data_IF_655460306737
#
_entry.id   IF_655460306737
#
_cell.length_a   1.000
_cell.length_b   1.000
_cell.length_c   1.000
_cell.angle_alpha   90.00
_cell.angle_beta   90.00
_cell.angle_gamma   90.00
#
_symmetry.space_group_name_H-M   'P 1'
#
loop_
_entity.id
_entity.type
_entity.pdbx_description
1 polymer ?
#
# COMPACT_ATOMS: atom_id res chain seq x y z
N UNK A 1 1.24 33.60 -15.72
CA UNK A 1 0.84 32.58 -14.68
C UNK A 1 -0.46 32.50 -14.28
N UNK A 2 -1.21 31.56 -14.87
CA UNK A 2 -2.74 31.27 -14.23
C UNK A 2 -2.64 30.17 -13.11
N UNK A 3 -3.54 30.88 -12.32
CA UNK A 3 -3.44 30.01 -10.83
C UNK A 3 -3.72 28.86 -10.79
N UNK A 4 -3.58 27.77 -10.36
CA UNK A 4 -3.69 26.32 -9.97
C UNK A 4 -5.32 26.38 -8.80
N UNK A 5 -6.46 26.19 -9.69
CA UNK A 5 -7.45 26.05 -8.74
C UNK A 5 -7.23 25.30 -7.92
N UNK A 6 -7.61 25.62 -6.54
CA UNK A 6 -7.46 25.08 -5.16
C UNK A 6 -8.20 22.86 -5.46
N UNK A 7 -9.37 23.47 -5.74
CA UNK A 7 -9.54 21.62 -5.98
C UNK A 7 -8.35 20.82 -6.72
N UNK A 8 -7.62 21.24 -7.80
CA UNK A 8 -6.70 20.58 -8.76
C UNK A 8 -6.06 20.47 -7.55
N UNK A 9 -5.06 21.04 -6.84
CA UNK A 9 -3.93 21.34 -5.95
C UNK A 9 -4.62 20.33 -4.98
N UNK A 10 -5.61 20.03 -4.16
CA UNK A 10 -5.89 19.10 -3.27
C UNK A 10 -6.15 17.93 -3.81
N UNK A 11 -6.42 17.34 -5.06
CA UNK A 11 -5.97 16.48 -5.46
C UNK A 11 -4.87 15.91 -5.78
N UNK A 12 -4.21 16.51 -6.36
CA UNK A 12 -2.69 16.68 -6.42
C UNK A 12 -2.00 16.00 -5.30
N UNK A 13 -2.11 16.78 -4.16
CA UNK A 13 -1.75 16.46 -2.74
C UNK A 13 -2.31 14.89 -2.10
N UNK A 14 -3.56 14.98 -2.55
CA UNK A 14 -3.80 13.78 -1.84
C UNK A 14 -3.42 12.08 -2.84
N UNK A 15 -3.37 12.55 -4.13
CA UNK A 15 -2.66 11.64 -4.62
C UNK A 15 -1.29 10.94 -4.12
N UNK A 16 -0.29 12.39 -4.19
CA UNK A 16 1.25 12.00 -3.00
C UNK A 16 1.18 11.38 -2.31
N UNK A 17 0.34 11.93 -1.09
CA UNK A 17 0.22 11.20 0.43
C UNK A 17 -0.24 9.63 -0.13
N UNK A 18 -1.15 9.12 -0.98
CA UNK A 18 -1.17 7.66 -1.48
C UNK A 18 0.18 7.21 -2.27
N UNK A 19 0.47 7.49 -3.02
CA UNK A 19 1.73 7.25 -3.85
C UNK A 19 3.25 7.12 -2.33
N UNK A 20 3.09 7.80 -1.77
CA UNK A 20 3.82 7.45 -0.67
C UNK A 20 3.40 6.51 0.23
N UNK A 21 2.24 6.00 0.60
CA UNK A 21 2.09 5.42 1.40
C UNK A 21 1.74 3.60 1.36
N UNK A 22 1.49 4.07 -0.14
CA UNK A 22 1.85 2.79 -1.03
C UNK A 22 3.56 1.81 -1.41
N UNK A 23 3.93 3.12 -1.47
CA UNK A 23 5.53 2.74 -1.18
C UNK A 23 6.06 2.69 0.14
N UNK A 24 5.40 2.89 1.58
CA UNK A 24 5.54 2.87 2.66
C UNK A 24 5.21 0.75 2.90
N UNK A 25 4.15 0.87 2.71
CA UNK A 25 3.82 -0.43 2.39
C UNK A 25 4.45 -1.69 1.88
N UNK A 26 4.91 -1.16 0.00
CA UNK A 26 5.82 -2.09 -0.04
C UNK A 26 6.85 -2.42 0.86
N UNK A 27 7.66 -1.69 0.96
CA UNK A 27 9.22 -1.67 1.33
C UNK A 27 8.90 -2.44 3.06
N UNK A 28 7.72 -2.49 3.55
CA UNK A 28 7.76 -2.63 5.21
C UNK A 28 7.81 -4.38 4.89
N UNK A 29 6.66 -4.75 4.08
CA UNK A 29 6.22 -6.10 3.47
C UNK A 29 7.82 -6.62 2.55
N UNK A 30 8.26 -6.18 2.14
CA UNK A 30 9.45 -6.68 1.93
C UNK A 30 10.98 -6.63 2.40
N UNK A 31 10.88 -6.16 3.54
CA UNK A 31 11.67 -6.57 4.56
C UNK A 31 11.06 -7.15 5.79
N UNK A 32 9.93 -7.64 5.91
CA UNK A 32 9.55 -8.52 6.56
C UNK A 32 8.39 -9.56 6.46
N UNK A 33 8.15 -9.93 5.07
CA UNK A 33 7.08 -10.77 4.26
C UNK A 33 6.57 -11.50 5.42
N UNK A 34 5.02 -11.95 5.40
CA UNK A 34 4.20 -12.39 6.37
C UNK A 34 4.16 -12.22 7.90
N UNK A 35 4.75 -10.98 8.16
CA UNK A 35 4.72 -10.38 9.10
C UNK A 35 3.38 -9.25 9.48
N UNK A 36 3.43 -8.64 8.11
CA UNK A 36 2.46 -7.53 8.37
C UNK A 36 1.12 -7.63 8.29
N UNK A 37 -0.15 -7.08 8.98
CA UNK A 37 -1.62 -7.21 8.27
C UNK A 37 -2.04 -6.28 8.11
N UNK A 38 -3.20 -5.98 7.68
CA UNK A 38 -3.95 -4.95 6.97
C UNK A 38 -3.87 -4.12 8.98
N UNK A 39 -4.16 -4.57 9.45
CA UNK A 39 -4.94 -3.51 11.17
C UNK A 39 -3.35 -3.01 11.42
N UNK A 40 -2.06 -3.80 11.67
CA UNK A 40 -1.13 -3.15 12.13
C UNK A 40 -0.67 -2.06 11.12
N UNK A 41 -0.34 -2.47 9.82
CA UNK A 41 -0.24 -1.28 8.70
C UNK A 41 -0.97 0.19 8.64
N UNK A 42 -2.45 0.02 9.75
CA UNK A 42 -3.32 1.20 9.44
C UNK A 42 -2.58 1.46 10.95
N UNK A 43 -2.49 0.81 11.97
CA UNK A 43 -2.09 1.89 13.13
C UNK A 43 -0.54 2.24 12.58
N UNK A 44 0.53 1.91 12.29
CA UNK A 44 1.54 2.05 11.93
C UNK A 44 1.70 3.39 11.05
N UNK A 45 0.86 3.46 10.18
CA UNK A 45 0.62 4.55 8.85
C UNK A 45 -0.63 5.41 9.54
N UNK A 46 -1.07 5.69 10.56
CA UNK A 46 -2.15 6.44 11.42
C UNK A 46 -3.02 6.87 10.68
N UNK A 47 -4.00 5.64 9.84
CA UNK A 47 -4.54 5.22 9.01
C UNK A 47 -5.76 4.19 9.05
N UNK A 48 -6.75 4.87 8.72
CA UNK A 48 -8.03 3.91 8.93
C UNK A 48 -7.97 2.78 8.09
N UNK A 49 -7.92 1.44 8.75
CA UNK A 49 -8.16 0.00 7.69
C UNK A 49 -8.37 -0.13 6.86
N UNK A 50 -9.72 0.86 6.67
CA UNK A 50 -10.27 0.52 5.10
C UNK A 50 -9.60 1.27 4.39
N UNK A 51 -8.85 2.37 4.76
CA UNK A 51 -8.01 3.06 3.92
C UNK A 51 -7.21 1.79 3.27
N UNK A 52 -6.39 1.26 4.09
CA UNK A 52 -4.85 0.61 4.12
C UNK A 52 -5.27 -0.65 2.95
N UNK A 53 -6.98 -1.16 3.51
CA UNK A 53 -7.03 -2.13 3.09
C UNK A 53 -7.38 -1.88 1.39
N UNK A 54 -8.11 -0.69 1.01
CA UNK A 54 -7.68 -0.62 -0.74
C UNK A 54 -6.59 -0.16 -1.06
N UNK A 55 -5.69 0.16 -0.62
CA UNK A 55 -4.55 0.73 -0.83
C UNK A 55 -3.92 -1.13 -0.92
N UNK A 56 -4.03 -1.73 -0.04
CA UNK A 56 -3.20 -3.10 -0.69
C UNK A 56 -4.15 -3.88 -1.28
N UNK A 57 -5.00 -3.80 -1.61
CA UNK A 57 -6.12 -3.85 -2.63
C UNK A 57 -5.45 -3.42 -4.69
N UNK A 58 -5.02 -2.62 -4.22
CA UNK A 58 -3.93 -1.92 -5.57
C UNK A 58 -3.09 -2.82 -5.86
N UNK A 59 -2.51 -3.06 -4.36
CA UNK A 59 -0.85 -4.04 -4.89
C UNK A 59 -1.09 -5.25 -4.44
N UNK A 60 -2.40 -5.74 -5.10
CA UNK A 60 -2.77 -6.65 -5.26
C UNK A 60 -3.27 -7.16 -6.18
N UNK A 61 -3.55 -6.23 -7.65
CA UNK A 61 -3.97 -6.31 -8.90
C UNK A 61 -3.14 -7.21 -9.80
N UNK A 62 -3.78 -7.96 -10.54
CA UNK A 62 -2.93 -9.05 -11.56
C UNK A 62 -1.12 -8.17 -11.56
N UNK A 63 -0.15 -8.85 -11.92
CA UNK A 63 1.16 -8.15 -11.85
C UNK A 63 1.82 -7.62 -10.79
N UNK A 64 1.25 -7.01 -9.78
CA UNK A 64 1.17 -6.52 -8.83
C UNK A 64 2.07 -7.07 -7.73
N UNK A 65 2.69 -6.89 -6.46
CA UNK A 65 4.27 -7.24 -5.64
C UNK A 65 3.91 -8.04 -4.60
N UNK A 66 2.48 -7.74 -4.18
CA UNK A 66 2.05 -8.08 -2.95
C UNK A 66 0.86 -9.50 -3.39
N UNK A 67 0.94 -10.46 -2.08
CA UNK A 67 -0.46 -11.51 -1.83
C UNK A 67 -0.55 -11.63 -0.41
N UNK A 68 -1.60 -11.93 -0.19
CA UNK A 68 -2.63 -12.31 1.01
C UNK A 68 -2.62 -13.89 1.15
N UNK A 69 -2.14 -14.45 2.41
CA UNK A 69 -2.03 -15.85 2.79
C UNK A 69 -2.96 -15.33 4.37
N UNK A 70 -3.83 -15.98 4.09
CA UNK A 70 -5.37 -15.55 5.80
C UNK A 70 -4.86 -14.10 5.83
N UNK A 71 -4.77 -13.37 7.41
CA UNK A 71 -4.84 -12.21 7.43
C UNK A 71 -2.93 -11.61 7.17
N UNK A 72 -2.13 -12.47 6.35
CA UNK A 72 -0.59 -11.68 6.41
C UNK A 72 0.04 -11.79 5.21
N UNK A 73 0.50 -10.21 5.06
CA UNK A 73 0.57 -10.27 3.14
C UNK A 73 2.23 -10.37 3.37
N UNK A 74 2.04 -11.07 2.13
CA UNK A 74 3.79 -11.52 1.58
C UNK A 74 4.19 -11.02 0.05
N UNK A 75 5.31 -11.03 -0.31
CA UNK A 75 6.09 -10.27 -1.38
C UNK A 75 5.44 -11.51 -2.36
N UNK A 76 4.66 -11.50 -3.73
CA UNK A 76 5.25 -12.44 -4.74
C UNK A 76 6.08 -13.47 -5.26
N UNK A 77 7.24 -12.09 -4.84
CA UNK A 77 8.86 -13.40 -5.13
C UNK A 77 9.12 -14.10 -4.47
N UNK A 78 8.89 -14.10 -2.92
CA UNK A 78 8.85 -15.46 -2.51
C UNK A 78 7.71 -16.37 -2.53
N UNK A 79 6.68 -16.46 -3.26
CA UNK A 79 6.29 -17.38 -4.38
C UNK A 79 6.67 -18.49 -5.28
N UNK A 80 7.72 -17.63 -6.07
CA UNK A 80 8.67 -17.95 -6.56
C UNK A 80 10.01 -19.13 -6.07
N UNK A 81 9.85 -18.66 -4.47
CA UNK A 81 11.05 -19.60 -4.05
C UNK A 81 10.76 -20.71 -3.49
N UNK A 82 9.12 -20.78 -3.43
CA UNK A 82 8.63 -21.94 -2.88
C UNK A 82 8.26 -22.81 -4.09
N UNK A 83 9.11 -23.27 -5.51
CA UNK A 83 8.96 -23.93 -6.48
C UNK A 83 10.34 -24.91 -7.14
#
# INVERSE_FOLDING_TARGET
MTPIPIGILNRKRKKIKREVRLFNIYEWIDKESGKWTTGMLARDLDVTPRTIQADICRLMEPGKPIYTVGKKLFLRKDENKAK
#
